data_IF_814759272164
#
_entry.id   IF_814759272164
#
_cell.length_a   1.000
_cell.length_b   1.000
_cell.length_c   1.000
_cell.angle_alpha   90.00
_cell.angle_beta   90.00
_cell.angle_gamma   90.00
#
_symmetry.space_group_name_H-M   'P 1'
#
loop_
_entity.id
_entity.type
_entity.pdbx_description
1 polymer ?
#
# COMPACT_ATOMS: atom_id res chain seq x y z
N UNK A 1 -15.79 -10.28 -5.22
CA UNK A 1 -16.03 -9.31 -3.98
C UNK A 1 -16.34 -10.19 -3.16
N UNK A 2 -14.87 -10.21 -2.37
CA UNK A 2 -14.92 -11.02 -1.24
C UNK A 2 -15.85 -10.44 -0.17
N UNK A 3 -16.48 -11.69 0.91
CA UNK A 3 -17.38 -11.27 2.03
C UNK A 3 -16.78 -12.67 3.37
N UNK A 4 -16.59 -11.77 4.55
CA UNK A 4 -16.29 -12.02 5.75
C UNK A 4 -16.91 -14.01 5.64
N UNK A 5 -18.56 -14.19 5.37
CA UNK A 5 -18.70 -15.82 4.82
C UNK A 5 -17.86 -16.70 4.74
N UNK A 6 -17.43 -16.27 3.14
CA UNK A 6 -16.69 -17.06 2.13
C UNK A 6 -15.40 -17.66 2.90
N UNK A 7 -14.76 -16.79 4.45
CA UNK A 7 -14.01 -17.96 5.44
C UNK A 7 -14.37 -18.68 6.13
N UNK A 8 -13.79 -20.08 6.32
CA UNK A 8 -13.69 -21.20 6.84
C UNK A 8 -13.31 -20.30 8.39
N UNK A 9 -14.58 -20.52 9.72
CA UNK A 9 -14.93 -19.95 10.85
C UNK A 9 -13.59 -20.56 11.51
N UNK A 10 -12.89 -21.17 11.21
CA UNK A 10 -11.74 -21.81 12.14
C UNK A 10 -10.63 -20.97 11.90
N UNK A 11 -10.40 -19.93 11.06
CA UNK A 11 -9.75 -19.06 10.85
C UNK A 11 -9.64 -18.01 11.81
N UNK A 12 -8.18 -18.37 12.25
CA UNK A 12 -7.99 -17.05 13.81
C UNK A 12 -7.33 -15.89 13.17
N UNK A 13 -6.72 -15.52 12.00
CA UNK A 13 -5.72 -14.45 11.64
C UNK A 13 -6.23 -14.39 10.04
N UNK A 14 -5.98 -13.20 9.47
CA UNK A 14 -6.37 -12.40 8.44
C UNK A 14 -4.92 -11.71 8.23
N UNK A 15 -3.72 -11.77 7.14
CA UNK A 15 -2.87 -10.85 6.83
C UNK A 15 -3.43 -10.19 6.14
N UNK A 16 -3.39 -9.04 6.02
CA UNK A 16 -3.59 -8.07 4.23
C UNK A 16 -2.11 -7.49 4.08
N UNK A 17 -1.85 -7.10 2.58
CA UNK A 17 -1.35 -6.49 1.68
C UNK A 17 -1.91 -5.01 1.72
N UNK A 18 -1.13 -3.63 1.78
CA UNK A 18 -1.93 -2.61 1.73
C UNK A 18 -2.73 -1.98 0.12
N UNK A 19 -1.32 -1.85 -0.74
CA UNK A 19 -1.44 -1.44 -1.62
C UNK A 19 -2.08 -1.98 -2.32
N UNK A 20 -3.10 -1.03 -3.21
CA UNK A 20 -4.16 -1.78 -4.07
C UNK A 20 -5.00 -3.51 -3.76
N UNK A 21 -4.80 -3.64 -2.19
CA UNK A 21 -5.73 -4.86 -1.68
C UNK A 21 -6.63 -3.86 -0.71
N UNK A 22 -6.43 -2.67 0.24
CA UNK A 22 -6.77 -2.28 1.53
C UNK A 22 -7.50 -0.60 0.81
N UNK A 23 -6.71 -0.35 -0.35
CA UNK A 23 -6.97 0.79 -0.71
C UNK A 23 -6.51 1.35 -2.00
N UNK A 24 -7.01 2.04 -3.06
CA UNK A 24 -6.54 2.16 -4.59
C UNK A 24 -4.99 3.12 -4.29
N UNK A 25 -3.95 2.12 -4.21
CA UNK A 25 -2.49 2.99 -4.69
C UNK A 25 -2.34 4.27 -5.32
N UNK A 26 -3.59 4.07 -5.93
CA UNK A 26 -3.93 5.51 -7.36
C UNK A 26 -3.89 7.10 -6.93
N UNK A 27 -4.60 6.89 -5.53
CA UNK A 27 -5.20 8.08 -4.69
C UNK A 27 -4.17 8.39 -4.01
N UNK A 28 -2.82 7.47 -3.15
CA UNK A 28 -1.90 7.96 -2.93
C UNK A 28 -0.65 9.12 -3.87
N UNK A 29 -0.89 8.27 -4.77
CA UNK A 29 0.37 9.14 -6.43
C UNK A 29 -0.17 10.15 -6.52
N UNK A 30 -1.28 10.03 -6.70
CA UNK A 30 -1.95 11.40 -7.42
C UNK A 30 -1.97 12.60 -6.25
N UNK A 31 -2.48 12.51 -5.13
CA UNK A 31 -1.89 13.09 -4.00
C UNK A 31 -0.52 13.78 -3.92
N UNK A 32 0.60 12.81 -4.18
CA UNK A 32 1.95 13.28 -4.53
C UNK A 32 2.48 13.50 -5.19
N UNK A 33 1.87 13.10 -6.68
CA UNK A 33 2.13 14.42 -8.30
C UNK A 33 1.29 15.49 -7.94
N UNK A 34 0.33 16.07 -7.20
CA UNK A 34 -0.49 16.96 -7.30
C UNK A 34 0.59 18.11 -5.97
N UNK A 35 1.00 17.81 -5.13
CA UNK A 35 2.20 18.47 -4.40
C UNK A 35 3.39 18.70 -5.10
N UNK A 36 4.10 17.78 -6.12
CA UNK A 36 5.35 17.68 -6.70
C UNK A 36 4.95 19.11 -7.45
N UNK A 37 4.00 18.73 -8.36
CA UNK A 37 3.91 19.65 -9.15
C UNK A 37 3.38 21.17 -9.00
N UNK A 38 2.85 21.26 -7.98
CA UNK A 38 2.83 22.28 -7.35
C UNK A 38 3.79 23.37 -6.66
N UNK A 39 4.22 22.65 -6.21
CA UNK A 39 5.71 22.83 -5.90
C UNK A 39 7.11 23.23 -6.85
N UNK A 40 6.58 22.58 -7.67
CA UNK A 40 7.64 22.61 -9.44
C UNK A 40 7.14 24.36 -9.43
N UNK A 41 5.81 24.77 -9.95
CA UNK A 41 5.59 25.71 -10.26
C UNK A 41 5.73 26.78 -9.30
N UNK A 42 5.51 26.90 -8.09
CA UNK A 42 6.06 27.80 -6.93
C UNK A 42 7.49 28.07 -7.25
N UNK A 43 8.61 27.26 -7.53
CA UNK A 43 9.85 27.58 -7.29
C UNK A 43 10.04 28.05 -8.95
N UNK A 44 9.47 27.89 -9.88
CA UNK A 44 10.43 27.64 -11.69
C UNK A 44 9.61 28.48 -12.12
N UNK A 45 7.69 28.20 -11.97
CA UNK A 45 7.21 29.11 -12.63
C UNK A 45 6.26 28.30 -14.01
N UNK A 46 7.29 27.13 -14.33
CA UNK A 46 6.84 26.38 -15.12
C UNK A 46 7.81 24.88 -15.01
N UNK A 47 6.53 23.68 -15.15
CA UNK A 47 5.53 23.75 -16.02
C UNK A 47 4.44 24.27 -15.15
N UNK A 48 3.29 24.72 -15.74
CA UNK A 48 2.28 24.30 -15.14
C UNK A 48 1.69 23.69 -14.30
N UNK A 49 1.20 23.48 -13.10
CA UNK A 49 1.54 22.25 -12.07
C UNK A 49 -0.04 21.32 -12.70
N UNK A 50 -1.06 21.99 -12.99
CA UNK A 50 -1.86 21.51 -14.03
C UNK A 50 -1.71 20.25 -15.49
N UNK A 51 -0.76 20.79 -16.00
CA UNK A 51 -0.12 19.74 -17.34
C UNK A 51 0.52 18.86 -16.68
N UNK A 52 1.55 19.19 -15.84
CA UNK A 52 2.95 18.06 -15.07
C UNK A 52 1.67 17.16 -14.55
N UNK A 53 0.91 17.56 -13.24
CA UNK A 53 -0.29 16.47 -13.02
C UNK A 53 -1.11 15.74 -13.91
N UNK A 54 -1.54 16.68 -15.12
CA UNK A 54 -2.50 15.63 -16.04
C UNK A 54 -1.13 14.72 -16.56
N UNK A 55 -0.14 15.38 -17.14
CA UNK A 55 0.64 14.07 -17.64
C UNK A 55 1.29 12.99 -16.85
N UNK A 56 1.48 13.57 -15.52
CA UNK A 56 2.06 12.11 -14.39
C UNK A 56 0.82 11.21 -14.17
N UNK A 57 -0.44 11.97 -14.06
CA UNK A 57 -1.81 10.77 -14.61
C UNK A 57 -2.05 9.57 -15.26
N UNK A 58 -1.84 10.42 -16.54
CA UNK A 58 -1.92 9.50 -17.72
C UNK A 58 -0.28 8.59 -18.07
N UNK A 59 1.00 9.43 -17.38
CA UNK A 59 1.99 8.20 -17.70
C UNK A 59 1.78 7.27 -16.89
N UNK A 60 0.90 7.97 -15.27
CA UNK A 60 0.72 6.24 -14.58
C UNK A 60 -0.06 5.28 -15.19
N UNK A 61 -1.35 5.53 -15.76
CA UNK A 61 -1.69 4.89 -16.32
C UNK A 61 -1.41 3.93 -17.57
N UNK A 62 -0.95 4.44 -18.22
CA UNK A 62 0.27 3.60 -19.42
C UNK A 62 1.28 2.78 -19.03
N UNK A 63 2.33 3.16 -18.11
CA UNK A 63 3.38 1.96 -17.24
C UNK A 63 3.31 1.96 -15.94
N UNK A 64 2.71 2.43 -15.34
CA UNK A 64 2.03 2.38 -14.13
C UNK A 64 3.55 3.36 -13.14
N UNK A 65 3.59 3.17 -12.11
CA UNK A 65 4.71 4.17 -10.81
C UNK A 65 5.77 3.99 -11.44
N UNK A 66 6.45 3.33 -11.75
CA UNK A 66 8.05 3.51 -12.50
C UNK A 66 8.12 4.50 -13.46
N UNK A 67 9.23 5.04 -13.24
CA UNK A 67 9.91 5.54 -14.12
C UNK A 67 9.34 7.17 -14.72
N UNK A 68 7.88 7.94 -13.60
CA UNK A 68 7.17 8.79 -13.98
C UNK A 68 8.36 10.49 -13.66
N UNK A 69 8.84 10.09 -12.62
CA UNK A 69 9.55 11.73 -12.74
C UNK A 69 10.62 11.69 -14.20
N UNK A 70 11.10 10.69 -14.63
CA UNK A 70 12.38 10.24 -16.14
C UNK A 70 11.70 11.04 -17.50
N UNK A 71 10.14 10.08 -17.01
CA UNK A 71 9.24 10.81 -18.50
C UNK A 71 8.86 12.30 -18.05
N UNK A 72 8.49 12.51 -16.90
CA UNK A 72 8.26 13.87 -16.79
C UNK A 72 9.32 14.66 -16.71
N UNK A 73 10.37 14.55 -16.27
CA UNK A 73 11.77 15.21 -17.04
C UNK A 73 11.92 15.32 -18.03
N UNK A 74 11.68 14.36 -18.93
CA UNK A 74 11.77 14.37 -20.82
C UNK A 74 11.23 15.43 -21.45
N UNK A 75 9.91 15.67 -20.73
CA UNK A 75 8.65 16.12 -21.77
C UNK A 75 9.30 17.97 -21.13
N UNK A 76 9.25 17.71 -20.19
CA UNK A 76 8.87 19.07 -19.70
C UNK A 76 10.74 19.62 -19.22
N UNK A 77 11.34 19.04 -19.18
CA UNK A 77 13.01 19.51 -18.76
C UNK A 77 12.93 19.87 -17.31
N UNK A 78 12.79 18.94 -17.11
CA UNK A 78 12.36 19.10 -15.15
C UNK A 78 13.81 19.01 -15.24
N UNK A 79 14.25 20.01 -13.81
CA UNK A 79 15.85 19.67 -13.46
C UNK A 79 16.01 18.89 -12.70
N UNK A 80 16.84 17.87 -12.61
CA UNK A 80 17.55 16.43 -12.05
C UNK A 80 17.79 16.80 -10.64
N UNK A 81 18.01 17.91 -10.01
CA UNK A 81 18.10 18.30 -8.56
C UNK A 81 16.98 18.41 -8.20
N UNK A 82 15.69 18.07 -8.85
CA UNK A 82 14.51 18.26 -8.14
C UNK A 82 13.89 16.76 -7.80
N UNK A 83 14.52 15.26 -8.21
CA UNK A 83 14.38 14.36 -8.22
C UNK A 83 13.85 13.91 -6.26
N UNK A 84 15.09 14.09 -5.82
CA UNK A 84 15.24 13.85 -4.41
C UNK A 84 13.99 14.70 -3.68
N UNK A 85 13.62 16.05 -4.34
CA UNK A 85 12.21 16.30 -3.65
C UNK A 85 10.90 15.16 -4.17
N UNK A 86 10.69 15.04 -5.16
CA UNK A 86 10.30 14.04 -5.45
C UNK A 86 10.33 12.85 -4.61
N UNK A 87 11.29 12.30 -4.70
CA UNK A 87 10.73 10.93 -3.71
C UNK A 87 10.58 11.44 -2.05
N UNK A 88 11.26 12.38 -1.78
CA UNK A 88 10.88 12.83 -0.32
C UNK A 88 9.22 12.97 0.06
N UNK A 89 8.87 13.90 -1.69
CA UNK A 89 7.18 13.62 -1.08
C UNK A 89 6.77 12.45 -1.11
N UNK A 90 7.59 11.05 -1.93
CA UNK A 90 7.12 9.89 -1.77
C UNK A 90 7.12 9.52 -0.66
N UNK A 91 7.80 9.75 0.58
CA UNK A 91 8.02 9.28 2.06
C UNK A 91 7.32 9.83 2.87
N UNK A 92 7.54 11.15 2.79
CA UNK A 92 7.22 11.90 3.78
C UNK A 92 5.87 13.13 3.46
N UNK A 93 5.31 12.54 2.48
CA UNK A 93 4.09 14.20 2.31
C UNK A 93 3.40 13.70 2.95
N UNK A 94 2.55 15.51 4.01
CA UNK A 94 1.43 15.58 4.53
C UNK A 94 0.85 15.26 3.67
N UNK A 95 -0.13 14.26 3.12
CA UNK A 95 -1.33 14.54 2.09
C UNK A 95 -2.65 15.24 2.47
N UNK A 96 -2.58 15.94 1.40
CA UNK A 96 -4.22 17.16 1.50
C UNK A 96 -5.13 16.11 1.75
N UNK A 97 -5.75 14.93 1.48
CA UNK A 97 -6.73 14.07 1.78
C UNK A 97 -6.49 13.05 2.24
N UNK A 98 -7.38 12.34 3.15
CA UNK A 98 -7.19 10.95 3.76
C UNK A 98 -7.75 9.43 3.00
N UNK A 99 -6.57 9.00 3.13
CA UNK A 99 -6.86 7.83 2.16
C UNK A 99 -8.18 6.63 2.58
N UNK A 100 -9.19 6.35 1.72
CA UNK A 100 -10.25 5.57 2.04
C UNK A 100 -10.02 4.27 1.50
N UNK A 101 -10.40 3.63 2.70
CA UNK A 101 -10.23 2.02 2.37
C UNK A 101 -11.56 1.83 1.30
N UNK A 102 -11.33 0.53 0.74
CA UNK A 102 -12.06 -0.15 -0.13
C UNK A 102 -13.50 -0.42 0.89
N UNK A 103 -14.20 -0.39 0.48
CA UNK A 103 -16.04 -0.32 0.90
C UNK A 103 -15.39 -1.92 1.91
N UNK A 104 -15.62 -2.81 0.69
CA UNK A 104 -15.90 -4.15 0.89
C UNK A 104 -14.54 -4.53 1.84
N UNK A 105 -13.37 -4.02 1.73
CA UNK A 105 -12.22 -3.80 2.82
C UNK A 105 -12.69 -3.31 4.16
N UNK A 106 -13.04 -2.73 4.18
CA UNK A 106 -13.50 -2.02 5.48
C UNK A 106 -14.57 -2.72 6.21
N UNK A 107 -16.02 -3.28 5.32
CA UNK A 107 -16.95 -4.28 6.06
C UNK A 107 -16.16 -5.54 6.36
N UNK A 108 -15.30 -5.97 5.57
CA UNK A 108 -14.67 -7.13 6.14
C UNK A 108 -13.58 -6.82 7.40
N UNK A 109 -12.93 -5.92 7.68
CA UNK A 109 -12.45 -5.27 8.70
C UNK A 109 -12.98 -5.47 9.79
N UNK A 110 -14.27 -5.05 9.61
CA UNK A 110 -14.62 -4.80 10.84
C UNK A 110 -15.59 -6.04 11.68
N UNK A 111 -15.94 -7.02 10.36
CA UNK A 111 -16.45 -8.39 10.61
C UNK A 111 -15.34 -9.09 11.88
N UNK A 112 -14.33 -9.01 11.05
CA UNK A 112 -12.95 -9.65 11.83
C UNK A 112 -12.63 -9.06 13.26
N UNK A 113 -12.71 -8.22 13.16
CA UNK A 113 -12.91 -7.37 14.35
C UNK A 113 -13.80 -7.65 15.53
N UNK A 114 -14.97 -8.11 14.95
CA UNK A 114 -16.45 -8.24 15.75
C UNK A 114 -15.80 -9.61 16.23
N UNK A 115 -15.29 -10.52 15.75
CA UNK A 115 -15.23 -11.60 15.93
C UNK A 115 -13.80 -12.07 16.69
N UNK A 116 -13.38 -11.06 16.81
CA UNK A 116 -11.72 -10.74 17.69
C UNK A 116 -10.89 -11.77 17.12
N UNK A 117 -10.63 -11.96 15.78
CA UNK A 117 -9.58 -12.76 15.21
C UNK A 117 -8.52 -11.60 14.64
N UNK A 118 -7.37 -12.27 14.86
CA UNK A 118 -6.27 -11.22 14.59
C UNK A 118 -6.27 -10.43 13.36
N UNK A 119 -5.62 -9.22 13.15
CA UNK A 119 -5.70 -8.66 11.53
C UNK A 119 -4.23 -8.16 11.40
N UNK A 120 -3.28 -8.83 10.70
CA UNK A 120 -1.97 -7.77 10.56
C UNK A 120 -1.87 -7.54 8.68
N UNK A 121 -1.38 -6.21 8.55
CA UNK A 121 -0.88 -5.37 7.90
C UNK A 121 0.45 -6.05 7.43
N UNK A 122 0.68 -6.60 6.33
CA UNK A 122 2.05 -7.02 5.66
C UNK A 122 2.16 -6.22 4.38
N UNK A 123 3.28 -5.52 4.14
CA UNK A 123 3.40 -4.37 2.81
C UNK A 123 4.73 -4.55 2.82
N UNK A 124 5.23 -4.29 1.40
CA UNK A 124 6.67 -4.60 0.85
C UNK A 124 6.64 -2.85 0.21
N UNK A 125 8.04 -2.58 0.34
CA UNK A 125 8.65 -1.23 0.03
C UNK A 125 9.07 -0.59 1.30
N UNK A 126 9.61 0.60 0.87
CA UNK A 126 10.20 1.68 1.56
C UNK A 126 8.92 1.71 3.38
N UNK A 127 9.54 1.54 3.89
CA UNK A 127 8.92 1.38 5.55
C UNK A 127 8.57 2.77 5.55
N UNK A 128 9.02 4.00 5.44
CA UNK A 128 8.59 5.19 5.71
C UNK A 128 7.60 5.94 5.20
N UNK A 129 7.65 5.30 3.73
CA UNK A 129 6.56 5.23 2.93
C UNK A 129 5.16 4.90 2.81
N UNK A 130 5.44 3.44 3.69
CA UNK A 130 4.61 2.99 3.84
C UNK A 130 3.99 3.24 4.98
N UNK A 131 4.56 3.66 5.99
CA UNK A 131 3.89 4.08 7.05
C UNK A 131 3.18 5.00 7.09
N UNK A 132 4.22 6.50 6.27
CA UNK A 132 3.02 7.67 5.71
C UNK A 132 1.83 7.06 5.26
N UNK A 133 1.75 6.01 4.18
CA UNK A 133 0.22 6.02 3.46
C UNK A 133 -0.75 5.46 5.06
N UNK A 134 0.06 4.47 5.47
CA UNK A 134 -0.77 4.08 6.67
C UNK A 134 -1.86 5.19 7.59
N UNK A 135 -0.37 6.07 7.68
CA UNK A 135 -0.61 6.86 8.85
C UNK A 135 -1.99 8.55 8.53
N UNK A 136 -2.24 8.28 7.06
CA UNK A 136 -2.96 9.06 6.36
C UNK A 136 -4.35 8.29 6.09
N UNK A 137 -4.48 7.24 5.87
CA UNK A 137 -5.53 6.22 6.31
C UNK A 137 -6.95 6.38 7.07
N UNK A 138 -8.18 6.41 6.63
CA UNK A 138 -8.84 6.90 7.47
C UNK A 138 -9.56 4.89 7.53
N UNK A 139 -9.16 4.60 8.87
CA UNK A 139 -9.19 3.51 9.62
C UNK A 139 -10.31 3.13 9.93
N UNK A 140 -10.92 4.50 10.64
CA UNK A 140 -12.71 4.25 11.24
C UNK A 140 -12.58 3.81 12.74
N UNK A 141 -11.56 3.57 13.25
CA UNK A 141 -11.28 3.04 14.42
C UNK A 141 -10.73 1.47 14.75
N UNK A 142 -10.35 1.65 13.00
CA UNK A 142 -9.77 -0.20 13.17
C UNK A 142 -8.13 -0.10 13.59
N UNK A 143 -7.28 1.03 13.68
CA UNK A 143 -5.76 1.20 13.62
C UNK A 143 -5.66 0.45 14.91
N UNK A 144 -6.56 0.47 15.55
CA UNK A 144 -5.42 -0.43 17.14
C UNK A 144 -5.80 -1.69 17.22
N UNK A 145 -6.51 -2.53 16.49
CA UNK A 145 -6.89 -3.71 15.92
C UNK A 145 -5.34 -4.35 15.03
N UNK A 146 -4.89 -3.45 14.03
CA UNK A 146 -3.90 -4.02 13.51
C UNK A 146 -2.53 -4.07 13.85
N UNK A 147 -1.71 -5.02 13.39
CA UNK A 147 -0.12 -5.17 13.75
C UNK A 147 0.49 -5.03 12.38
N UNK A 148 1.27 -4.24 12.38
CA UNK A 148 2.02 -3.98 10.65
C UNK A 148 3.14 -3.97 10.70
N UNK A 149 3.41 -5.04 9.74
CA UNK A 149 4.77 -5.37 9.12
C UNK A 149 5.44 -5.15 8.15
N UNK A 150 6.73 -4.70 7.74
CA UNK A 150 7.31 -4.48 6.41
C UNK A 150 8.39 -5.52 6.19
N UNK A 151 8.44 -6.02 5.33
CA UNK A 151 8.92 -7.02 4.53
C UNK A 151 10.54 -6.93 3.83
N UNK A 152 10.68 -5.09 3.93
CA UNK A 152 11.84 -4.90 3.26
C UNK A 152 12.64 -4.30 4.66
N UNK A 153 11.81 -4.62 5.99
CA UNK A 153 13.37 -4.41 7.25
C UNK A 153 13.59 -5.98 7.69
N UNK A 154 13.21 -7.21 6.78
CA UNK A 154 13.42 -8.52 7.22
C UNK A 154 13.94 -9.18 6.08
N UNK A 155 13.39 -9.38 5.32
CA UNK A 155 13.34 -9.66 3.57
C UNK A 155 12.40 -9.65 2.97
N UNK A 156 12.52 -9.65 1.52
CA UNK A 156 11.29 -8.92 0.76
C UNK A 156 10.49 -10.19 0.04
N UNK A 157 9.26 -9.84 0.01
CA UNK A 157 8.51 -11.03 -1.33
C UNK A 157 9.30 -11.50 -2.13
N UNK A 158 8.65 -12.73 -2.31
CA UNK A 158 8.22 -13.53 -2.07
C UNK A 158 8.67 -14.46 -0.39
N UNK A 159 10.49 -14.00 -0.51
CA UNK A 159 10.75 -14.65 1.01
C UNK A 159 9.53 -14.71 2.17
N UNK A 160 9.46 -15.73 2.58
CA UNK A 160 8.57 -15.90 3.57
C UNK A 160 8.97 -15.54 5.36
N UNK A 161 9.73 -15.44 5.54
CA UNK A 161 10.41 -15.00 6.88
C UNK A 161 9.58 -13.93 7.90
N UNK A 162 8.37 -13.44 7.01
CA UNK A 162 7.92 -12.16 7.68
C UNK A 162 6.40 -12.89 8.31
N UNK A 163 6.11 -13.95 7.39
CA UNK A 163 5.07 -14.68 7.37
C UNK A 163 5.21 -15.81 9.00
N UNK A 164 6.44 -16.17 8.99
CA UNK A 164 6.87 -17.53 9.76
C UNK A 164 7.31 -16.60 11.05
N UNK A 165 7.67 -15.46 10.98
CA UNK A 165 7.78 -14.99 12.68
C UNK A 165 6.13 -14.78 12.85
N UNK A 166 5.20 -14.31 12.38
CA UNK A 166 3.96 -13.97 12.58
C UNK A 166 3.64 -15.12 13.27
N UNK A 167 3.44 -16.26 12.50
CA UNK A 167 3.03 -17.98 12.68
C UNK A 167 3.15 -18.15 14.00
N UNK A 168 5.13 -17.97 14.40
CA UNK A 168 5.31 -18.21 15.72
C UNK A 168 5.05 -17.44 16.69
N UNK A 169 5.54 -15.74 16.46
CA UNK A 169 5.39 -14.90 17.52
C UNK A 169 3.41 -15.01 18.53
N UNK A 170 2.55 -15.13 17.14
CA UNK A 170 1.19 -15.53 17.79
C UNK A 170 0.90 -16.82 17.94
N UNK A 171 2.00 -17.91 18.22
CA UNK A 171 0.80 -19.33 18.30
C UNK A 171 0.01 -19.80 17.05
N UNK A 172 0.22 -19.42 15.56
CA UNK A 172 -0.34 -19.91 14.77
C UNK A 172 0.12 -20.73 14.25
N UNK A 173 -1.22 -21.68 13.63
CA UNK A 173 -0.83 -23.14 12.60
C UNK A 173 -1.05 -21.97 10.89
N UNK A 174 -0.18 -22.04 10.47
CA UNK A 174 -0.76 -21.90 8.62
C UNK A 174 -2.04 -22.07 8.01
N UNK A 175 -2.32 -23.36 8.72
CA UNK A 175 -3.97 -23.41 8.07
C UNK A 175 -5.07 -22.30 8.87
N UNK A 176 -4.38 -21.47 10.05
CA UNK A 176 -5.52 -20.96 11.09
C UNK A 176 -5.23 -19.06 10.24
N UNK A 177 -4.55 -19.47 9.21
CA UNK A 177 -4.40 -18.06 8.88
C UNK A 177 -5.03 -18.05 7.24
N UNK A 178 -5.19 -16.79 6.93
CA UNK A 178 -5.55 -16.35 5.29
C UNK A 178 -4.67 -15.34 5.12
N UNK A 179 -3.86 -15.30 4.05
CA UNK A 179 -3.36 -13.64 3.19
C UNK A 179 -4.17 -13.64 2.14
N UNK A 180 -4.56 -12.13 2.39
CA UNK A 180 -5.75 -11.28 1.47
C UNK A 180 -4.49 -10.39 0.40
N UNK A 181 -4.38 -10.54 -0.74
CA UNK A 181 -3.38 -9.70 -1.60
C UNK A 181 -4.07 -9.61 -3.07
N UNK A 182 -2.66 -9.46 -4.16
CA UNK A 182 -2.49 -9.23 -5.31
C UNK A 182 -2.10 -10.33 -5.94
N UNK A 183 -2.25 -11.08 -7.01
CA UNK A 183 -1.57 -12.05 -7.88
C UNK A 183 -0.19 -11.52 -7.97
N UNK A 184 0.97 -12.67 -7.81
CA UNK A 184 2.23 -12.57 -8.57
C UNK A 184 2.62 -12.97 -7.20
N UNK A 185 3.27 -11.73 -6.59
CA UNK A 185 4.59 -11.86 -5.66
C UNK A 185 3.77 -12.11 -4.18
N UNK A 186 2.56 -11.43 -3.72
CA UNK A 186 1.80 -11.76 -2.66
C UNK A 186 0.95 -13.15 -2.43
N UNK A 187 0.66 -13.87 -3.84
CA UNK A 187 0.43 -15.73 -3.85
C UNK A 187 1.56 -16.49 -3.75
N UNK A 188 2.89 -15.68 -3.97
CA UNK A 188 4.22 -16.44 -3.78
C UNK A 188 4.58 -16.77 -2.82
N UNK A 189 4.58 -15.82 -1.98
CA UNK A 189 4.67 -14.94 -0.47
C UNK A 189 3.76 -15.74 0.26
N UNK A 190 2.64 -16.01 0.44
CA UNK A 190 1.93 -16.84 1.16
C UNK A 190 2.29 -18.53 0.89
N UNK A 191 2.36 -19.14 -0.63
CA UNK A 191 2.36 -19.83 -1.07
C UNK A 191 3.94 -20.87 0.17
N UNK A 192 4.74 -20.03 -0.10
CA UNK A 192 6.32 -20.33 0.58
C UNK A 192 5.99 -20.23 2.20
N UNK A 193 5.08 -19.56 2.82
CA UNK A 193 4.56 -19.85 4.03
C UNK A 193 3.81 -21.40 4.17
N UNK A 194 3.10 -21.68 3.50
CA UNK A 194 1.98 -22.56 3.54
C UNK A 194 0.60 -21.86 3.96
N UNK A 195 0.70 -20.61 3.95
CA UNK A 195 -0.67 -19.52 4.07
C UNK A 195 -1.59 -20.08 3.06
N UNK A 196 -3.18 -20.61 3.42
CA UNK A 196 -3.83 -20.03 2.28
C UNK A 196 -3.84 -18.34 1.78
N UNK A 197 -4.37 -18.45 0.47
CA UNK A 197 -3.81 -17.06 -0.23
C UNK A 197 -5.82 -16.62 -1.10
N UNK A 198 -5.95 -15.37 -0.79
CA UNK A 198 -7.10 -14.73 -1.83
C UNK A 198 -6.34 -13.53 -2.69
N UNK A 199 -6.94 -13.64 -3.71
CA UNK A 199 -6.67 -12.70 -4.36
C UNK A 199 -7.80 -11.57 -4.78
N UNK A 200 -7.30 -10.10 -4.57
CA UNK A 200 -8.56 -9.34 -4.75
C UNK A 200 -8.26 -8.88 -6.20
#
# INVERSE_FOLDING_TARGET
>A
MINYSDFDPSKKAFIFELDNVLYPEKDYLLQVYYLFANFLEYIETVPPAGDLIAFMQKSYEHQGKEGIFDSAQEVFGIDEKYRENFLRLHREAKLPLKLLLYKEMLDLLQQITVDRKQIFLVTAGNPIQQLNKIRHMEWNGLENYLKVFFTDELEPKPAPGVLINILKDNSLDASEVVLIGTAGDDELFAKNAAIEFVSV
#
